data_IF_526789454441
#
_entry.id   IF_526789454441
#
_cell.length_a   1.000
_cell.length_b   1.000
_cell.length_c   1.000
_cell.angle_alpha   90.00
_cell.angle_beta   90.00
_cell.angle_gamma   90.00
#
_symmetry.space_group_name_H-M   'P 1'
#
loop_
_entity.id
_entity.type
_entity.pdbx_description
1 polymer ?
#
# COMPACT_ATOMS: atom_id res chain seq x y z
N UNK A 1 -6.38 -22.11 -8.14
CA UNK A 1 -6.19 -20.72 -8.50
C UNK A 1 -7.50 -20.15 -8.32
N UNK A 2 -8.54 -19.76 -7.18
CA UNK A 2 -9.69 -18.69 -7.41
C UNK A 2 -9.17 -17.94 -7.53
N UNK A 3 -9.14 -17.07 -8.82
CA UNK A 3 -8.72 -15.38 -9.22
C UNK A 3 -9.88 -14.84 -8.39
N UNK A 4 -9.56 -14.30 -7.53
CA UNK A 4 -10.55 -13.64 -6.55
C UNK A 4 -10.44 -11.98 -7.82
N UNK A 5 -11.36 -11.77 -7.84
CA UNK A 5 -12.20 -10.56 -8.93
C UNK A 5 -11.49 -9.01 -8.35
N UNK A 6 -11.01 -9.19 -6.76
CA UNK A 6 -9.57 -8.10 -6.52
C UNK A 6 -8.64 -8.14 -7.10
N UNK A 7 -8.00 -9.80 -7.64
CA UNK A 7 -6.51 -9.63 -8.10
C UNK A 7 -6.48 -8.92 -9.72
N UNK A 8 -7.51 -8.88 -10.42
CA UNK A 8 -7.89 -8.63 -11.51
C UNK A 8 -8.39 -7.34 -12.04
N UNK A 9 -8.83 -6.72 -11.00
CA UNK A 9 -9.41 -5.00 -10.71
C UNK A 9 -8.10 -4.44 -10.24
N UNK A 10 -7.76 -4.69 -8.79
CA UNK A 10 -6.28 -4.17 -8.50
C UNK A 10 -5.27 -4.10 -9.39
N UNK A 11 -4.93 -5.20 -10.73
CA UNK A 11 -3.97 -4.85 -11.14
C UNK A 11 -4.84 -3.86 -12.58
N UNK A 12 -5.77 -4.40 -13.40
CA UNK A 12 -6.29 -3.49 -14.19
C UNK A 12 -6.61 -1.96 -14.14
N UNK A 13 -6.74 -1.71 -13.01
CA UNK A 13 -7.16 -0.57 -12.76
C UNK A 13 -6.20 0.66 -12.91
N UNK A 14 -5.13 0.45 -12.46
CA UNK A 14 -4.04 0.91 -12.44
C UNK A 14 -2.96 0.97 -13.34
N UNK A 15 -3.00 -0.09 -14.21
CA UNK A 15 -2.37 -0.73 -15.35
C UNK A 15 -3.48 0.43 -16.46
N UNK A 16 -4.31 0.37 -16.59
CA UNK A 16 -5.31 1.43 -17.74
C UNK A 16 -4.96 2.59 -17.16
N UNK A 17 -5.14 3.14 -16.29
CA UNK A 17 -4.64 4.85 -16.08
C UNK A 17 -2.77 4.65 -16.65
N UNK A 18 -2.09 4.08 -16.63
CA UNK A 18 -1.19 4.04 -16.95
C UNK A 18 -0.93 4.09 -18.39
N UNK A 19 -1.47 3.20 -18.92
CA UNK A 19 -1.19 2.70 -20.62
C UNK A 19 -1.88 4.08 -20.93
N UNK A 20 -3.13 4.83 -20.37
CA UNK A 20 -3.60 5.78 -21.05
C UNK A 20 -2.99 6.98 -20.92
N UNK A 21 -2.11 7.49 -19.87
CA UNK A 21 -0.98 8.26 -19.39
C UNK A 21 -0.06 8.29 -20.37
N UNK A 22 0.32 7.28 -20.81
CA UNK A 22 1.34 6.84 -21.76
C UNK A 22 1.37 6.53 -23.51
N UNK A 23 0.04 6.28 -23.46
CA UNK A 23 -0.28 6.28 -25.12
C UNK A 23 0.07 7.62 -25.80
N UNK A 24 -0.78 8.63 -25.50
CA UNK A 24 -0.41 10.46 -26.26
C UNK A 24 1.34 10.55 -25.95
N UNK A 25 2.25 9.98 -25.03
CA UNK A 25 3.56 10.06 -25.16
C UNK A 25 4.29 9.14 -26.63
N UNK A 26 3.37 8.14 -26.63
CA UNK A 26 3.82 7.19 -27.87
C UNK A 26 3.61 7.91 -28.93
N UNK A 27 2.65 8.76 -29.04
CA UNK A 27 2.12 8.85 -30.18
C UNK A 27 0.81 8.38 -30.59
N UNK A 28 0.87 7.44 -29.85
CA UNK A 28 -0.58 6.66 -30.49
C UNK A 28 -2.14 7.79 -29.79
N UNK A 29 -2.96 7.06 -30.35
CA UNK A 29 -4.66 7.82 -29.95
C UNK A 29 -5.21 6.26 -29.35
N UNK A 30 -5.90 6.19 -28.55
CA UNK A 30 -6.60 5.62 -27.74
C UNK A 30 -7.90 4.53 -28.94
N UNK A 31 -7.86 3.74 -29.52
CA UNK A 31 -8.64 3.25 -30.70
C UNK A 31 -9.20 2.06 -29.62
N UNK A 32 -10.44 2.18 -29.69
CA UNK A 32 -11.82 1.42 -28.83
C UNK A 32 -11.35 -0.41 -29.60
N UNK A 33 -11.46 -0.42 -30.85
CA UNK A 33 -10.89 -1.58 -31.42
C UNK A 33 -10.27 -2.65 -31.08
N UNK A 34 -8.79 -2.00 -30.50
CA UNK A 34 -7.81 -3.08 -29.69
C UNK A 34 -8.52 -3.20 -28.60
N UNK A 35 -9.25 -3.02 -27.61
CA UNK A 35 -9.42 -2.56 -26.03
C UNK A 35 -9.36 -4.44 -25.62
N UNK A 36 -9.34 -5.34 -26.36
CA UNK A 36 -9.08 -6.62 -25.88
C UNK A 36 -7.29 -6.60 -25.31
N UNK A 37 -6.76 -5.80 -26.36
CA UNK A 37 -5.51 -6.06 -26.54
C UNK A 37 -4.64 -4.79 -25.29
N UNK A 38 -5.33 -3.87 -25.32
CA UNK A 38 -5.04 -2.67 -24.27
C UNK A 38 -5.62 -3.13 -22.76
N UNK A 39 -6.86 -4.12 -22.64
CA UNK A 39 -6.68 -4.73 -21.56
C UNK A 39 -5.89 -5.74 -21.19
N UNK A 40 -5.02 -6.48 -22.13
CA UNK A 40 -4.01 -7.48 -21.99
C UNK A 40 -2.53 -6.55 -22.05
N UNK A 41 -2.40 -5.51 -22.01
CA UNK A 41 -1.41 -4.79 -21.86
C UNK A 41 -1.48 -4.08 -20.41
N UNK A 42 -2.82 -3.11 -20.24
CA UNK A 42 -2.65 -2.78 -18.80
C UNK A 42 -2.95 -3.75 -17.63
N UNK A 43 -3.05 -5.42 -18.08
CA UNK A 43 -2.53 -6.00 -16.69
C UNK A 43 -1.48 -6.17 -16.67
N UNK A 44 -0.67 -6.29 -17.78
CA UNK A 44 0.61 -6.48 -17.40
C UNK A 44 1.15 -4.93 -16.88
N UNK A 45 0.72 -3.98 -17.07
CA UNK A 45 1.64 -2.91 -16.38
C UNK A 45 1.10 -2.49 -15.13
N UNK A 46 -0.26 -3.08 -15.14
CA UNK A 46 -0.92 -3.07 -13.45
C UNK A 46 0.59 -3.86 -12.44
N UNK A 47 0.63 -4.97 -13.02
CA UNK A 47 1.55 -5.94 -12.23
C UNK A 47 2.54 -5.07 -12.22
N UNK A 48 3.63 -5.24 -13.19
CA UNK A 48 4.79 -4.34 -12.64
C UNK A 48 4.70 -2.86 -12.09
N UNK A 49 4.03 -1.80 -12.29
CA UNK A 49 3.17 -1.02 -10.89
C UNK A 49 3.15 -1.33 -9.73
N UNK A 50 2.57 -2.49 -8.98
CA UNK A 50 2.41 -3.21 -8.09
C UNK A 50 4.31 -3.72 -7.58
N UNK A 51 4.51 -4.34 -8.49
CA UNK A 51 6.60 -4.87 -8.25
C UNK A 51 7.00 -3.17 -7.87
N UNK A 52 6.84 -2.49 -8.60
CA UNK A 52 7.86 -0.81 -8.32
C UNK A 52 7.33 -0.24 -7.04
N UNK A 53 6.16 -0.16 -6.87
CA UNK A 53 5.34 0.47 -5.68
C UNK A 53 5.59 -0.40 -3.85
N UNK A 54 6.06 -2.34 -4.23
CA UNK A 54 6.84 -2.43 -3.12
C UNK A 54 7.96 -2.38 -3.10
N UNK A 55 9.09 -1.74 -4.08
CA UNK A 55 10.62 -1.43 -3.95
C UNK A 55 10.36 -0.11 -3.56
N UNK A 56 9.07 0.79 -3.36
CA UNK A 56 9.22 1.78 -3.29
C UNK A 56 8.86 2.40 -1.89
N UNK A 57 8.40 0.77 -0.87
CA UNK A 57 7.50 1.03 -0.15
C UNK A 57 8.29 1.48 1.29
N UNK A 58 9.84 1.37 0.87
CA UNK A 58 11.12 1.46 2.51
C UNK A 58 10.86 3.31 1.91
N UNK A 59 10.74 3.08 0.77
CA UNK A 59 11.04 5.04 1.02
C UNK A 59 9.74 5.42 1.00
N UNK A 60 8.40 5.25 1.28
CA UNK A 60 7.18 5.94 1.29
C UNK A 60 7.57 5.43 2.65
N UNK A 61 7.71 4.47 3.58
CA UNK A 61 7.94 5.02 5.26
C UNK A 61 8.68 5.72 5.83
N UNK A 62 9.80 6.33 5.16
CA UNK A 62 10.88 7.10 4.96
C UNK A 62 10.15 8.38 4.73
N UNK A 63 8.98 8.88 4.19
CA UNK A 63 8.04 10.15 4.23
C UNK A 63 7.31 10.42 5.17
N UNK A 64 6.89 9.24 5.20
CA UNK A 64 5.93 9.08 6.56
C UNK A 64 6.69 9.09 8.06
N UNK A 65 7.74 9.20 8.57
CA UNK A 65 8.24 9.09 9.80
C UNK A 65 8.61 7.85 10.40
N UNK A 66 8.60 6.99 9.15
CA UNK A 66 9.59 5.62 9.70
C UNK A 66 8.02 4.83 9.35
N UNK A 67 8.48 3.29 9.86
CA UNK A 67 7.14 2.30 9.65
C UNK A 67 5.77 2.41 10.29
N UNK A 68 4.92 2.31 9.80
CA UNK A 68 3.69 2.71 10.65
C UNK A 68 3.48 1.19 12.06
N UNK A 69 4.18 0.09 11.90
CA UNK A 69 3.75 -0.98 12.54
C UNK A 69 4.67 -0.58 14.37
N UNK A 70 5.76 0.25 13.58
CA UNK A 70 7.06 0.30 14.94
C UNK A 70 6.48 1.85 15.23
N UNK A 71 5.76 3.09 14.27
CA UNK A 71 5.45 4.30 15.46
C UNK A 71 4.08 3.52 16.16
N UNK A 72 3.11 2.57 15.98
CA UNK A 72 2.14 2.08 16.36
C UNK A 72 2.55 1.49 17.83
N UNK A 73 3.54 0.34 17.98
CA UNK A 73 4.21 0.04 18.99
C UNK A 73 4.95 1.31 19.92
N UNK A 74 5.46 2.39 19.48
CA UNK A 74 6.05 3.19 20.29
C UNK A 74 4.89 4.64 21.06
N UNK A 75 3.85 4.20 20.71
CA UNK A 75 2.53 4.79 20.97
C UNK A 75 2.01 5.87 19.84
N UNK A 76 3.07 6.01 18.57
CA UNK A 76 2.74 6.92 17.81
C UNK A 76 1.64 6.57 16.95
N UNK A 77 0.30 7.28 17.42
CA UNK A 77 -0.92 7.22 15.83
C UNK A 77 -0.91 8.38 15.15
N UNK A 78 -1.56 7.97 13.97
CA UNK A 78 -2.03 9.27 13.20
C UNK A 78 -3.48 9.24 13.88
N UNK A 79 -3.95 10.54 13.10
CA UNK A 79 -5.23 11.18 13.17
C UNK A 79 -5.71 9.93 13.31
N UNK A 80 -6.96 9.51 14.83
CA UNK A 80 -7.75 8.62 14.50
C UNK A 80 -7.64 7.34 14.98
N UNK A 81 -6.42 7.08 14.24
CA UNK A 81 -5.63 5.46 14.11
C UNK A 81 -4.59 5.74 15.51
N UNK A 82 -5.33 4.82 16.50
CA UNK A 82 -4.06 4.87 17.76
C UNK A 82 -3.80 3.12 18.06
N UNK A 83 -3.45 2.75 19.00
CA UNK A 83 -3.09 1.77 20.02
C UNK A 83 -3.53 2.02 21.06
N UNK A 84 -4.25 1.52 22.10
CA UNK A 84 -4.41 2.10 22.90
C UNK A 84 -3.12 0.68 24.10
N UNK A 85 -3.62 -0.45 23.83
CA UNK A 85 -3.23 -1.40 24.56
C UNK A 85 -1.34 -1.54 23.94
N UNK A 86 -0.90 -0.62 23.72
CA UNK A 86 0.59 -0.47 23.01
C UNK A 86 1.25 -0.80 23.69
N UNK A 87 1.53 -0.78 25.22
CA UNK A 87 2.46 -1.15 26.23
C UNK A 87 2.37 -2.78 26.47
N UNK A 88 0.94 -3.37 26.80
CA UNK A 88 0.93 -4.57 27.25
C UNK A 88 1.07 -5.65 25.90
N UNK A 89 0.90 -5.17 24.44
CA UNK A 89 1.51 -5.99 23.27
C UNK A 89 2.55 -5.80 23.13
N UNK A 90 3.17 -4.57 23.67
CA UNK A 90 4.79 -4.56 23.17
C UNK A 90 5.49 -5.42 24.29
N UNK A 91 5.20 -5.44 25.43
CA UNK A 91 5.49 -6.35 26.50
C UNK A 91 5.27 -7.46 26.57
N UNK A 92 4.64 -8.06 26.35
CA UNK A 92 4.02 -9.53 25.72
C UNK A 92 4.56 -9.88 24.59
N UNK A 93 5.09 -9.01 23.40
CA UNK A 93 5.86 -9.33 22.55
C UNK A 93 7.61 -9.40 22.54
N UNK A 94 7.62 -8.77 23.54
CA UNK A 94 8.96 -8.61 24.20
C UNK A 94 9.58 -10.41 24.62
N UNK A 95 8.38 -10.81 25.27
CA UNK A 95 8.84 -11.97 26.58
C UNK A 95 8.70 -12.97 25.69
N UNK A 96 8.57 -13.10 23.89
CA UNK A 96 8.13 -14.33 23.27
C UNK A 96 9.39 -13.93 22.38
N UNK A 97 10.32 -12.90 22.02
CA UNK A 97 11.38 -12.59 21.49
C UNK A 97 12.55 -13.58 21.64
N UNK A 98 13.31 -13.91 20.96
CA UNK A 98 14.35 -14.85 21.71
C UNK A 98 15.55 -13.53 21.77
N UNK A 99 15.68 -12.47 21.12
CA UNK A 99 16.34 -11.69 21.56
C UNK A 99 16.64 -10.82 23.33
N UNK A 100 17.35 -10.30 23.53
CA UNK A 100 17.72 -9.51 24.35
C UNK A 100 16.83 -8.13 23.77
N UNK A 101 17.29 -7.45 23.22
CA UNK A 101 16.38 -6.06 23.02
C UNK A 101 15.76 -6.53 21.06
N UNK A 102 14.87 -6.93 21.22
CA UNK A 102 14.30 -7.12 19.82
C UNK A 102 13.93 -5.69 19.21
N UNK A 103 14.23 -5.65 18.16
CA UNK A 103 13.69 -4.50 17.38
C UNK A 103 12.19 -4.19 17.00
N UNK A 104 11.55 -3.37 17.21
CA UNK A 104 10.05 -3.00 16.40
C UNK A 104 9.79 -3.84 15.38
N UNK A 105 10.40 -3.96 14.59
CA UNK A 105 10.44 -4.62 13.60
C UNK A 105 10.43 -6.06 13.63
N UNK A 106 10.96 -6.84 14.79
CA UNK A 106 11.07 -8.00 14.72
C UNK A 106 9.78 -8.58 15.39
N UNK A 107 9.64 -7.49 16.20
CA UNK A 107 8.42 -7.46 17.17
C UNK A 107 6.53 -7.89 16.07
N UNK A 108 6.67 -7.04 15.26
CA UNK A 108 5.18 -6.71 14.64
C UNK A 108 6.04 -8.33 13.64
N UNK A 109 6.68 -8.81 12.94
CA UNK A 109 6.82 -10.04 12.49
C UNK A 109 6.69 -11.15 13.40
N UNK A 110 6.75 -11.13 14.41
CA UNK A 110 6.07 -12.31 15.47
C UNK A 110 4.78 -11.96 15.67
N UNK A 111 4.28 -11.19 15.57
CA UNK A 111 2.37 -10.54 15.62
C UNK A 111 2.10 -10.66 14.75
N UNK A 112 3.09 -10.85 13.34
CA UNK A 112 2.14 -11.35 12.24
C UNK A 112 1.81 -12.88 11.75
N UNK A 113 3.04 -13.32 12.87
CA UNK A 113 3.08 -14.63 12.53
C UNK A 113 2.12 -15.25 13.40
N UNK A 114 1.49 -15.23 14.31
CA UNK A 114 0.35 -16.00 14.80
C UNK A 114 -0.68 -15.31 14.38
N UNK A 115 -0.84 -13.87 13.92
CA UNK A 115 -2.23 -13.68 13.15
C UNK A 115 -2.49 -14.86 11.83
N UNK A 116 -1.07 -14.87 10.98
CA UNK A 116 -1.33 -16.14 9.57
C UNK A 116 -1.77 -17.31 10.17
N UNK A 117 -1.21 -17.82 11.51
CA UNK A 117 -2.28 -19.34 12.00
C UNK A 117 -3.47 -18.67 12.05
N UNK A 118 -3.68 -18.41 12.43
CA UNK A 118 -5.50 -17.82 12.84
C UNK A 118 -6.07 -17.85 11.25
N UNK A 119 -7.46 -18.41 11.43
CA UNK A 119 -8.07 -18.40 10.16
C UNK A 119 -9.21 -17.25 9.80
N UNK A 120 -8.20 -15.79 10.32
CA UNK A 120 -9.10 -14.69 10.01
C UNK A 120 -8.86 -13.99 8.82
N UNK A 121 -9.86 -13.86 7.79
CA UNK A 121 -9.52 -13.53 6.37
C UNK A 121 -9.33 -11.96 6.58
N UNK A 122 -9.83 -11.30 7.88
CA UNK A 122 -9.54 -10.00 7.81
C UNK A 122 -8.37 -9.15 7.47
N UNK A 123 -7.43 -10.34 8.14
CA UNK A 123 -5.75 -9.79 7.91
C UNK A 123 -5.81 -9.77 6.45
N UNK A 124 -5.69 -10.67 5.43
CA UNK A 124 -5.96 -10.38 4.11
C UNK A 124 -6.16 -9.18 3.21
N UNK A 125 -7.80 -9.16 3.87
CA UNK A 125 -8.26 -7.75 3.54
C UNK A 125 -7.24 -6.56 3.93
N UNK A 126 -7.31 -6.30 4.65
CA UNK A 126 -6.45 -5.13 5.06
C UNK A 126 -5.20 -4.43 4.40
N UNK A 127 -4.23 -6.16 3.94
CA UNK A 127 -2.99 -6.30 3.25
C UNK A 127 -3.30 -6.20 2.07
N UNK A 128 -4.43 -6.37 1.43
CA UNK A 128 -4.91 -6.12 -0.02
C UNK A 128 -5.30 -5.07 -0.24
N UNK A 129 -6.04 -4.23 0.62
CA UNK A 129 -6.23 -2.97 0.87
C UNK A 129 -4.97 -1.84 1.18
N UNK A 130 -4.05 -2.38 1.94
CA UNK A 130 -2.77 -1.25 1.88
C UNK A 130 -2.30 -1.48 0.26
N UNK A 131 -1.83 -2.66 -0.18
CA UNK A 131 -1.13 -3.00 -0.92
C UNK A 131 -1.67 -2.14 -2.95
N UNK A 132 -3.45 -2.66 -2.86
CA UNK A 132 -3.91 -1.76 -3.74
C UNK A 132 -3.72 0.00 -3.55
N UNK A 133 -3.35 0.17 -2.55
CA UNK A 133 -3.37 1.80 -2.09
C UNK A 133 -1.76 2.33 -2.54
N UNK A 134 -0.79 1.51 -2.46
CA UNK A 134 0.48 1.42 -2.65
C UNK A 134 0.91 1.78 -4.31
N UNK A 135 0.14 0.63 -4.67
CA UNK A 135 -0.18 0.60 -6.05
C UNK A 135 -0.49 1.96 -6.88
N UNK A 136 -1.57 2.66 -6.23
CA UNK A 136 -2.39 3.77 -6.92
C UNK A 136 -1.74 4.56 -6.67
N UNK A 137 -0.97 5.10 -5.40
CA UNK A 137 0.24 5.68 -5.24
C UNK A 137 1.31 5.97 -6.59
N UNK A 138 1.68 4.79 -6.23
CA UNK A 138 2.91 4.49 -7.21
C UNK A 138 2.71 4.73 -8.60
N UNK A 139 1.15 4.31 -9.42
CA UNK A 139 0.78 4.77 -10.38
C UNK A 139 0.35 6.36 -10.71
N UNK A 140 -0.04 7.09 -10.04
CA UNK A 140 -0.15 8.57 -9.90
C UNK A 140 0.52 9.33 -9.88
N UNK A 141 2.12 8.66 -9.30
CA UNK A 141 3.46 9.54 -9.13
C UNK A 141 4.13 8.73 -10.66
N UNK A 142 3.96 7.50 -11.27
CA UNK A 142 4.25 7.66 -12.50
C UNK A 142 3.88 8.01 -13.82
N UNK A 143 2.72 8.38 -13.82
CA UNK A 143 1.61 9.10 -14.61
C UNK A 143 2.01 10.88 -14.61
N UNK A 144 2.25 11.49 -13.26
CA UNK A 144 2.14 12.51 -13.06
C UNK A 144 4.01 13.02 -13.65
N UNK A 145 4.64 12.09 -13.65
CA UNK A 145 6.17 12.24 -14.63
C UNK A 145 5.99 12.47 -16.00
N UNK A 146 4.74 11.69 -16.70
CA UNK A 146 4.61 11.47 -18.19
C UNK A 146 3.82 12.90 -18.64
N UNK A 147 3.02 13.12 -17.82
CA UNK A 147 1.90 14.41 -17.44
C UNK A 147 3.00 15.33 -17.76
N UNK A 148 3.77 15.77 -16.66
CA UNK A 148 4.73 16.88 -16.50
C UNK A 148 5.63 16.76 -18.06
N UNK A 149 6.50 15.62 -18.16
CA UNK A 149 7.26 15.60 -19.12
C UNK A 149 6.29 16.20 -20.79
N UNK A 150 5.01 16.10 -20.81
CA UNK A 150 4.27 16.17 -21.98
C UNK A 150 3.70 17.79 -22.24
N UNK A 151 3.70 18.18 -21.10
CA UNK A 151 2.18 18.90 -20.75
C UNK A 151 3.15 20.39 -19.76
N UNK A 152 4.25 20.49 -19.54
CA UNK A 152 4.59 21.23 -18.07
C UNK A 152 4.06 22.80 -18.43
N UNK A 153 3.32 23.27 -19.69
CA UNK A 153 3.53 24.71 -20.26
C UNK A 153 2.03 25.00 -19.67
N UNK A 154 1.25 23.75 -19.57
CA UNK A 154 -0.33 23.60 -19.20
C UNK A 154 -0.38 23.69 -17.57
N UNK A 155 -1.07 24.46 -17.14
CA UNK A 155 -1.63 24.64 -15.62
C UNK A 155 -2.51 23.33 -15.06
N UNK A 156 -3.20 22.95 -16.43
CA UNK A 156 -3.88 21.68 -15.96
C UNK A 156 -3.15 20.17 -15.62
N UNK A 157 -1.73 20.45 -15.91
CA UNK A 157 -0.78 19.02 -15.41
C UNK A 157 -0.27 19.37 -13.66
N UNK A 158 -0.43 20.44 -13.38
CA UNK A 158 -0.41 20.65 -11.65
C UNK A 158 -1.43 20.01 -10.74
N UNK A 159 -2.33 19.79 -11.77
CA UNK A 159 -4.05 19.00 -10.73
C UNK A 159 -3.76 17.56 -10.99
N UNK A 160 -1.74 17.16 -11.21
CA UNK A 160 -1.33 15.97 -10.70
C UNK A 160 -0.79 15.35 -9.12
N UNK A 161 -0.42 17.21 -8.63
CA UNK A 161 0.45 17.35 -7.50
C UNK A 161 -0.56 17.05 -6.46
N UNK A 162 -1.38 17.79 -6.39
CA UNK A 162 -2.76 17.38 -5.01
C UNK A 162 -3.41 16.09 -4.82
N UNK A 163 -3.61 14.94 -6.20
CA UNK A 163 -4.22 13.71 -6.61
C UNK A 163 -3.09 12.92 -6.03
N UNK A 164 -1.84 13.27 -6.34
CA UNK A 164 -0.11 12.62 -5.56
C UNK A 164 -0.90 12.80 -3.82
N UNK A 165 -0.74 13.87 -3.47
CA UNK A 165 -0.45 14.43 -2.41
C UNK A 165 -1.73 13.18 -1.68
N UNK A 166 -3.30 13.43 -1.85
CA UNK A 166 -4.57 12.08 -1.86
C UNK A 166 -3.93 11.16 -1.69
N UNK A 167 -3.62 10.54 -2.24
CA UNK A 167 -2.98 9.36 -2.60
C UNK A 167 -1.95 8.63 -1.58
N UNK A 168 -0.90 9.40 -1.20
CA UNK A 168 0.10 9.35 -0.02
C UNK A 168 -0.82 9.10 0.95
N UNK A 169 -1.40 10.59 1.20
CA UNK A 169 -2.25 10.68 2.59
C UNK A 169 -2.99 9.04 2.76
N UNK A 170 -3.33 8.67 1.71
CA UNK A 170 -4.65 7.73 1.43
C UNK A 170 -3.70 6.43 2.24
N UNK A 171 -2.39 6.23 1.36
CA UNK A 171 -1.96 5.02 1.83
C UNK A 171 -1.01 5.14 3.06
N UNK A 172 -0.52 6.22 3.47
CA UNK A 172 -0.86 6.19 4.93
C UNK A 172 -1.64 5.91 5.82
N UNK A 173 -2.37 5.97 5.91
CA UNK A 173 -3.69 5.73 6.29
C UNK A 173 -3.96 4.24 6.97
N UNK A 174 -4.06 3.71 5.23
CA UNK A 174 -4.10 2.33 5.19
C UNK A 174 -3.10 1.45 5.84
N UNK A 175 -2.04 1.90 5.58
CA UNK A 175 -0.95 1.06 6.15
C UNK A 175 -0.79 0.85 8.01
N UNK A 176 -1.46 2.17 8.74
CA UNK A 176 -1.25 2.28 9.92
C UNK A 176 -2.81 1.32 10.32
N UNK A 177 -3.72 1.29 9.46
CA UNK A 177 -4.93 1.06 9.86
C UNK A 177 -4.68 -1.11 9.21
N UNK A 178 -3.88 -1.39 8.56
CA UNK A 178 -3.38 -2.71 8.40
C UNK A 178 -2.55 -2.90 9.74
N UNK A 179 -1.76 -2.30 10.28
CA UNK A 179 -0.99 -2.33 11.49
C UNK A 179 -1.24 -2.36 12.42
N UNK A 180 -2.15 -1.66 12.76
CA UNK A 180 -3.20 -1.35 14.00
C UNK A 180 -4.46 -2.96 14.04
N UNK A 181 -4.74 -3.31 13.13
CA UNK A 181 -5.75 -4.58 12.99
C UNK A 181 -4.73 -5.89 13.06
N UNK A 182 -3.49 -5.93 12.91
CA UNK A 182 -2.66 -6.93 13.15
C UNK A 182 -2.59 -6.68 14.84
N UNK A 183 -2.20 -5.61 15.09
CA UNK A 183 -2.06 -6.13 17.10
C UNK A 183 -3.53 -6.10 17.28
N UNK A 184 -4.73 -5.81 16.70
CA UNK A 184 -5.90 -6.01 17.37
C UNK A 184 -6.01 -7.62 17.66
N UNK A 185 -6.14 -8.42 16.27
CA UNK A 185 -5.85 -9.30 16.33
C UNK A 185 -5.42 -10.32 16.79
N UNK A 186 -3.68 -9.96 17.13
CA UNK A 186 -2.82 -10.53 17.75
C UNK A 186 -3.67 -10.32 19.44
N UNK A 187 -4.03 -9.61 20.19
CA UNK A 187 -4.14 -9.17 21.46
C UNK A 187 -5.33 -10.15 21.69
N UNK A 188 -6.37 -10.09 20.66
CA UNK A 188 -7.45 -11.19 21.04
C UNK A 188 -6.98 -12.38 20.66
N UNK A 189 -6.23 -12.77 20.36
CA UNK A 189 -5.33 -14.16 19.98
C UNK A 189 -4.83 -14.91 21.44
N UNK A 190 -4.37 -13.49 22.32
CA UNK A 190 -3.09 -14.15 23.40
C UNK A 190 -4.28 -13.24 24.54
N UNK A 191 -5.59 -12.82 24.32
CA UNK A 191 -6.53 -12.40 25.57
C UNK A 191 -5.90 -10.90 26.37
N UNK A 192 -5.34 -10.35 25.68
CA UNK A 192 -4.71 -8.59 25.88
C UNK A 192 -5.27 -7.65 25.35
#
# INVERSE_FOLDING_TARGET
MNFKSYDILSSLIPGFIMLLAYLPFLGFEYNKDYIIGYTTIAFGLGYLINTVGSWLEDFYFFTWGGRPSSNLLDGKGIWKIRLYNHTEIKNNLKSKSQNSNPCNKELFSIAMRYVCTSKDNRMEDFSNNYAFSRTMLTCSVLSSITIFANYYYDWRAYLSIPIIIIFWYRVKQRAYYFSKEIFQIYSKIENI
#
